data_IF_171829481418
#
_entry.id   IF_171829481418
#
_cell.length_a   1.000
_cell.length_b   1.000
_cell.length_c   1.000
_cell.angle_alpha   90.00
_cell.angle_beta   90.00
_cell.angle_gamma   90.00
#
_symmetry.space_group_name_H-M   'P 1'
#
loop_
_entity.id
_entity.type
_entity.pdbx_description
1 polymer ?
#
# COMPACT_ATOMS: atom_id res chain seq x y z
N UNK A 1 -49.71 -19.25 80.12
CA UNK A 1 -48.50 -18.99 79.64
C UNK A 1 -48.14 -18.53 78.84
N UNK A 2 -47.46 -17.28 78.90
CA UNK A 2 -46.98 -16.20 77.33
C UNK A 2 -46.39 -16.75 76.77
N UNK A 3 -46.54 -15.68 75.43
CA UNK A 3 -45.62 -16.21 74.17
C UNK A 3 -44.74 -15.60 73.94
N UNK A 4 -43.98 -15.51 72.66
CA UNK A 4 -42.94 -15.14 71.77
C UNK A 4 -42.31 -15.31 70.64
N UNK A 5 -42.32 -14.29 69.61
CA UNK A 5 -41.74 -14.70 68.80
C UNK A 5 -40.50 -14.25 69.00
N UNK A 6 -38.87 -14.14 67.72
CA UNK A 6 -37.76 -14.50 67.88
C UNK A 6 -37.15 -13.39 67.67
N UNK A 7 -35.66 -13.03 67.31
CA UNK A 7 -34.73 -14.17 66.74
C UNK A 7 -33.46 -14.04 66.85
N UNK A 8 -32.55 -14.43 65.74
CA UNK A 8 -31.78 -14.16 64.96
C UNK A 8 -30.35 -14.44 65.93
N UNK A 9 -29.42 -15.34 65.00
CA UNK A 9 -27.74 -15.20 65.43
C UNK A 9 -27.37 -14.54 64.23
N UNK A 10 -26.82 -13.26 64.15
CA UNK A 10 -25.65 -13.17 63.86
C UNK A 10 -24.38 -13.45 64.33
N UNK A 11 -23.40 -13.57 62.62
CA UNK A 11 -22.07 -14.23 63.26
C UNK A 11 -21.49 -12.54 61.99
N UNK A 12 -21.17 -11.44 62.32
CA UNK A 12 -20.40 -11.00 62.16
C UNK A 12 -19.01 -11.34 62.78
N UNK A 13 -17.80 -10.52 62.06
CA UNK A 13 -16.27 -10.50 63.00
C UNK A 13 -15.39 -11.53 62.85
N UNK A 14 -14.82 -11.23 61.60
CA UNK A 14 -13.40 -11.73 61.31
C UNK A 14 -12.27 -10.41 60.50
N UNK A 15 -11.92 -9.46 61.25
CA UNK A 15 -11.03 -8.57 60.92
C UNK A 15 -9.90 -8.73 60.58
N UNK A 16 -9.21 -8.31 59.49
CA UNK A 16 -8.01 -8.13 58.56
C UNK A 16 -6.90 -8.34 59.27
N UNK A 17 -5.96 -8.88 59.26
CA UNK A 17 -4.58 -8.47 58.83
C UNK A 17 -3.91 -9.81 57.59
N UNK A 18 -3.04 -9.62 56.54
CA UNK A 18 -2.57 -8.96 55.48
C UNK A 18 -1.56 -9.63 55.26
N UNK A 19 -1.03 -8.66 53.52
CA UNK A 19 -0.30 -9.26 53.10
C UNK A 19 -0.44 -9.99 51.49
N UNK A 20 -0.36 -9.77 50.53
CA UNK A 20 0.18 -9.99 49.28
C UNK A 20 -0.30 -11.08 48.24
N UNK A 21 -0.02 -10.62 46.77
CA UNK A 21 0.00 -11.22 45.90
C UNK A 21 -0.15 -12.26 45.34
N UNK A 22 -1.55 -12.23 43.21
CA UNK A 22 -0.76 -11.74 42.75
C UNK A 22 -2.52 -11.94 42.28
N UNK A 23 -2.51 -10.86 41.61
CA UNK A 23 -4.27 -10.78 40.51
C UNK A 23 -3.65 -11.11 38.68
N UNK A 24 -3.63 -12.42 38.28
CA UNK A 24 -3.40 -12.83 36.94
C UNK A 24 -4.85 -12.26 36.43
N UNK A 25 -4.19 -11.02 36.27
CA UNK A 25 -5.46 -10.16 35.02
C UNK A 25 -5.94 -10.79 33.65
N UNK A 26 -6.61 -11.52 33.42
CA UNK A 26 -6.99 -11.74 32.07
C UNK A 26 -7.11 -10.84 31.84
N UNK A 27 -6.22 -10.18 30.98
CA UNK A 27 -6.67 -8.96 29.80
C UNK A 27 -6.62 -9.56 28.17
N UNK A 28 -8.15 -9.86 28.05
CA UNK A 28 -9.16 -10.04 26.94
C UNK A 28 -8.25 -8.81 26.17
N UNK A 29 -7.36 -9.43 25.36
CA UNK A 29 -6.91 -8.68 23.89
C UNK A 29 -8.10 -8.25 22.94
N UNK A 30 -7.86 -7.12 22.74
CA UNK A 30 -9.06 -7.13 21.50
C UNK A 30 -8.84 -7.82 20.50
N UNK A 31 -9.41 -8.73 20.58
CA UNK A 31 -10.06 -9.53 18.70
C UNK A 31 -10.42 -8.26 17.99
N UNK A 32 -9.91 -7.50 17.55
CA UNK A 32 -10.54 -6.72 16.11
C UNK A 32 -10.96 -7.91 15.47
N UNK A 33 -12.09 -7.50 15.36
CA UNK A 33 -13.05 -8.14 14.55
C UNK A 33 -12.44 -7.43 13.13
N UNK A 34 -11.81 -8.64 12.42
CA UNK A 34 -11.88 -7.75 10.89
C UNK A 34 -13.12 -8.01 10.17
N UNK A 35 -13.36 -6.87 9.81
CA UNK A 35 -14.44 -6.86 9.14
C UNK A 35 -14.55 -7.65 7.44
N UNK A 36 -15.16 -8.34 7.58
CA UNK A 36 -15.10 -9.51 6.28
C UNK A 36 -15.06 -8.78 4.63
N UNK A 37 -15.35 -7.46 4.98
CA UNK A 37 -15.48 -6.59 3.88
C UNK A 37 -14.46 -5.68 3.27
N UNK A 38 -13.35 -6.06 4.06
CA UNK A 38 -11.87 -5.44 3.49
C UNK A 38 -10.43 -6.67 3.24
N UNK A 39 -11.30 -7.63 2.24
CA UNK A 39 -10.23 -8.59 1.39
C UNK A 39 -11.01 -8.31 -0.02
N UNK A 40 -9.55 -8.44 -0.74
CA UNK A 40 -9.99 -8.32 -1.95
C UNK A 40 -10.06 -9.40 -2.62
N UNK A 41 -11.38 -9.60 -3.55
CA UNK A 41 -11.64 -11.18 -4.27
C UNK A 41 -10.66 -11.24 -5.35
N UNK A 42 -9.62 -10.71 -5.58
CA UNK A 42 -8.60 -11.06 -6.67
C UNK A 42 -7.20 -11.06 -6.10
N UNK A 43 -7.03 -10.46 -5.46
CA UNK A 43 -5.25 -11.07 -4.45
C UNK A 43 -5.43 -11.79 -3.44
N UNK A 44 -6.74 -12.02 -2.67
CA UNK A 44 -6.99 -12.52 -1.39
C UNK A 44 -6.56 -11.81 -0.03
N UNK A 45 -5.54 -10.72 -0.17
CA UNK A 45 -4.90 -10.01 0.58
C UNK A 45 -6.17 -8.61 1.21
N UNK A 46 -5.98 -8.02 2.32
CA UNK A 46 -6.21 -6.89 2.88
C UNK A 46 -6.54 -6.26 1.77
N UNK A 47 -7.51 -4.96 1.71
CA UNK A 47 -7.88 -3.80 0.53
C UNK A 47 -6.79 -3.02 1.25
N UNK A 48 -5.90 -2.46 0.49
CA UNK A 48 -5.01 -1.42 0.59
C UNK A 48 -5.73 0.02 0.31
N UNK A 49 -6.05 0.00 -0.42
CA UNK A 49 -7.18 1.33 -1.30
C UNK A 49 -8.09 0.58 -2.29
N UNK A 50 -9.76 0.92 -2.20
CA UNK A 50 -10.90 0.91 -1.99
C UNK A 50 -11.30 0.82 -3.41
N UNK A 51 -10.92 0.08 -4.38
CA UNK A 51 -11.83 0.23 -5.72
C UNK A 51 -13.61 0.23 -5.71
N UNK A 52 -14.33 1.17 -6.34
CA UNK A 52 -15.90 1.04 -6.38
C UNK A 52 -15.99 0.96 -7.90
N UNK A 53 -16.39 -0.64 -8.59
CA UNK A 53 -16.83 -0.61 -9.92
C UNK A 53 -17.67 0.08 -10.63
N UNK A 54 -18.14 1.03 -11.32
CA UNK A 54 -19.35 1.42 -11.55
C UNK A 54 -19.68 0.89 -12.74
N UNK A 55 -20.94 0.61 -13.55
CA UNK A 55 -22.40 1.40 -12.53
C UNK A 55 -22.76 -0.18 -11.75
N UNK A 56 -21.93 -1.28 -11.44
CA UNK A 56 -22.57 -2.29 -10.05
C UNK A 56 -22.49 -2.22 -9.09
N UNK A 57 -21.39 -1.43 -8.71
CA UNK A 57 -20.90 -0.57 -7.47
C UNK A 57 -20.25 -1.97 -6.26
N UNK A 58 -19.76 -2.85 -6.76
CA UNK A 58 -18.67 -4.12 -5.88
C UNK A 58 -17.40 -3.44 -5.79
N UNK A 59 -17.29 -3.43 -4.39
CA UNK A 59 -16.39 -2.54 -3.39
C UNK A 59 -15.24 -3.17 -2.96
N UNK A 60 -14.97 -4.82 -3.15
CA UNK A 60 -14.44 -6.07 -2.45
C UNK A 60 -13.17 -5.96 -3.89
N UNK A 61 -12.58 -5.03 -3.60
CA UNK A 61 -11.35 -5.06 -5.01
C UNK A 61 -9.95 -3.68 -4.20
N UNK A 62 -9.44 -4.43 -4.44
CA UNK A 62 -8.46 -3.33 -4.14
C UNK A 62 -7.56 -2.52 -5.69
N UNK A 63 -7.74 -1.26 -5.47
CA UNK A 63 -7.96 -0.30 -6.98
C UNK A 63 -7.28 -1.14 -7.99
N UNK A 64 -5.56 -1.29 -7.59
CA UNK A 64 -4.55 -2.01 -8.51
C UNK A 64 -5.16 -3.43 -9.09
N UNK A 65 -5.80 -4.03 -8.46
CA UNK A 65 -6.21 -5.44 -8.71
C UNK A 65 -7.40 -5.12 -9.43
N UNK A 66 -8.48 -4.35 -9.42
CA UNK A 66 -9.18 -4.05 -10.34
C UNK A 66 -8.75 -3.36 -11.57
N UNK A 67 -8.09 -2.48 -11.42
CA UNK A 67 -7.43 -1.49 -12.82
C UNK A 67 -6.61 -3.14 -13.58
N UNK A 68 -5.68 -3.47 -13.15
CA UNK A 68 -5.14 -4.80 -13.90
C UNK A 68 -6.19 -5.25 -14.60
N UNK A 69 -7.26 -6.30 -13.85
CA UNK A 69 -8.25 -7.10 -14.45
C UNK A 69 -8.68 -6.51 -15.47
N UNK A 70 -9.24 -4.89 -15.14
CA UNK A 70 -9.82 -4.38 -16.77
C UNK A 70 -9.43 -3.79 -18.10
N UNK A 71 -8.17 -3.99 -17.45
CA UNK A 71 -6.75 -3.98 -18.96
C UNK A 71 -7.38 -5.13 -19.95
N UNK A 72 -7.70 -6.15 -19.41
CA UNK A 72 -7.78 -7.63 -19.64
C UNK A 72 -9.11 -7.49 -20.38
N UNK A 73 -10.20 -7.43 -19.36
CA UNK A 73 -11.65 -7.47 -19.29
C UNK A 73 -12.34 -6.36 -18.53
N UNK A 74 -13.05 -5.54 -19.78
CA UNK A 74 -13.95 -4.72 -19.47
C UNK A 74 -15.05 -5.27 -18.64
N UNK A 75 -15.33 -6.26 -17.49
CA UNK A 75 -16.63 -6.76 -17.27
C UNK A 75 -15.95 -7.21 -15.53
N UNK A 76 -16.89 -6.63 -14.58
CA UNK A 76 -16.62 -6.87 -13.23
C UNK A 76 -16.39 -8.33 -12.95
N UNK A 77 -14.98 -8.66 -12.00
CA UNK A 77 -15.18 -9.61 -12.26
C UNK A 77 -16.38 -11.11 -11.10
N UNK A 78 -17.02 -9.96 -10.21
CA UNK A 78 -18.28 -10.57 -9.37
C UNK A 78 -19.42 -10.87 -10.43
N UNK A 79 -20.08 -9.69 -11.08
CA UNK A 79 -20.83 -9.60 -11.74
C UNK A 79 -21.22 -10.10 -13.19
N UNK A 80 -19.96 -9.63 -14.01
CA UNK A 80 -19.68 -9.62 -15.19
C UNK A 80 -20.33 -8.45 -15.86
N UNK A 81 -20.83 -7.57 -14.93
CA UNK A 81 -21.25 -6.67 -15.57
C UNK A 81 -20.25 -5.34 -16.03
N UNK A 82 -20.41 -4.56 -17.23
CA UNK A 82 -19.72 -3.65 -17.94
C UNK A 82 -18.86 -2.67 -17.12
N UNK A 83 -17.68 -2.66 -16.49
CA UNK A 83 -17.20 -1.39 -15.70
C UNK A 83 -16.82 -0.17 -16.86
N UNK A 84 -17.24 0.89 -16.74
CA UNK A 84 -17.17 2.15 -16.80
C UNK A 84 -16.28 3.24 -16.60
N UNK A 85 -16.27 3.18 -15.04
CA UNK A 85 -15.27 3.64 -14.38
C UNK A 85 -14.77 3.24 -13.02
N UNK A 86 -13.80 3.29 -12.13
CA UNK A 86 -13.66 2.89 -11.07
C UNK A 86 -13.22 3.95 -10.23
N UNK A 87 -14.33 4.19 -9.26
CA UNK A 87 -13.93 5.06 -8.39
C UNK A 87 -12.87 4.79 -6.99
N UNK A 88 -12.08 5.22 -6.97
CA UNK A 88 -10.73 5.19 -5.91
C UNK A 88 -10.30 6.45 -5.16
N UNK A 89 -9.23 6.13 -3.81
CA UNK A 89 -9.13 7.33 -3.11
C UNK A 89 -10.14 8.32 -2.76
N UNK A 90 -11.27 7.91 -1.92
CA UNK A 90 -12.01 8.47 -1.40
C UNK A 90 -12.13 9.15 -0.16
N UNK A 91 -12.02 10.21 -0.01
CA UNK A 91 -11.59 11.51 0.75
C UNK A 91 -13.09 11.87 1.26
N UNK A 92 -13.91 12.18 1.06
CA UNK A 92 -15.22 12.15 1.25
C UNK A 92 -15.92 11.81 0.55
N UNK A 93 -17.58 12.18 1.00
CA UNK A 93 -18.48 11.15 0.55
C UNK A 93 -18.81 11.58 -0.94
N UNK A 94 -18.04 12.79 -1.25
CA UNK A 94 -17.82 13.42 -2.57
C UNK A 94 -16.49 13.45 -3.22
N UNK A 95 -15.50 13.69 -2.29
CA UNK A 95 -14.11 13.63 -3.17
C UNK A 95 -13.49 12.34 -3.49
N UNK A 96 -13.19 11.87 -4.14
CA UNK A 96 -12.74 10.77 -4.92
C UNK A 96 -11.81 10.86 -6.29
N UNK A 97 -11.28 9.95 -6.84
CA UNK A 97 -10.40 9.67 -7.83
C UNK A 97 -10.83 8.87 -8.59
N UNK A 98 -10.77 8.84 -10.10
CA UNK A 98 -11.61 8.36 -11.39
C UNK A 98 -11.02 7.69 -12.21
N UNK A 99 -11.08 6.49 -12.63
CA UNK A 99 -10.00 5.56 -13.27
C UNK A 99 -11.01 5.31 -14.85
N UNK A 100 -10.81 5.77 -15.60
CA UNK A 100 -11.74 5.47 -16.65
C UNK A 100 -11.24 4.39 -17.50
N UNK A 101 -12.43 3.35 -17.99
CA UNK A 101 -11.81 2.08 -18.36
C UNK A 101 -11.97 2.57 -20.28
N UNK A 102 -10.65 2.85 -20.98
CA UNK A 102 -10.68 3.07 -22.12
C UNK A 102 -10.83 1.40 -22.94
N UNK A 103 -11.71 1.36 -23.53
CA UNK A 103 -12.13 -0.03 -24.40
C UNK A 103 -10.54 0.15 -25.40
N UNK A 104 -9.42 -0.50 -25.36
CA UNK A 104 -8.78 -0.72 -26.67
C UNK A 104 -9.22 -0.85 -28.13
N UNK A 105 -8.85 0.41 -28.61
CA UNK A 105 -9.61 0.88 -29.98
C UNK A 105 -9.37 -0.07 -31.53
N UNK A 106 -9.89 -1.30 -31.31
CA UNK A 106 -10.02 -1.89 -32.69
C UNK A 106 -10.26 -1.11 -33.43
N UNK A 107 -8.95 -1.10 -34.47
CA UNK A 107 -9.06 -0.42 -35.60
C UNK A 107 -9.69 -1.21 -36.74
N UNK A 108 -10.67 -0.46 -37.24
CA UNK A 108 -11.49 -0.93 -37.88
C UNK A 108 -11.17 -0.17 -39.06
N UNK A 109 -10.06 -1.09 -39.98
CA UNK A 109 -9.45 -0.85 -41.08
C UNK A 109 -10.77 -0.27 -42.62
N UNK A 110 -11.00 0.61 -42.79
CA UNK A 110 -11.54 0.61 -44.59
C UNK A 110 -10.58 0.19 -45.62
N UNK A 111 -10.42 -0.31 -46.00
CA UNK A 111 -10.10 -0.73 -47.33
C UNK A 111 -10.86 -0.03 -48.45
N UNK A 112 -10.59 1.16 -49.38
CA UNK A 112 -10.90 1.59 -50.51
C UNK A 112 -9.59 2.44 -50.63
N UNK A 113 -8.83 2.23 -51.86
CA UNK A 113 -8.15 2.95 -52.74
C UNK A 113 -8.66 4.29 -53.22
N UNK A 114 -8.34 5.83 -52.90
CA UNK A 114 -8.07 6.57 -54.19
C UNK A 114 -7.71 7.99 -53.66
N UNK A 115 -6.79 8.65 -54.54
CA UNK A 115 -6.04 10.16 -54.48
C UNK A 115 -4.85 10.17 -53.71
N UNK A 116 -3.70 9.93 -54.13
CA UNK A 116 -2.05 10.58 -53.67
C UNK A 116 -2.22 11.94 -54.17
N UNK A 117 -2.88 12.55 -54.67
CA UNK A 117 -2.45 13.98 -54.68
C UNK A 117 -2.32 15.46 -54.25
N UNK A 118 -3.88 15.21 -53.08
CA UNK A 118 -3.76 16.82 -52.09
C UNK A 118 -3.32 16.68 -50.85
N UNK A 119 -2.06 15.80 -50.88
CA UNK A 119 -1.52 16.00 -49.26
C UNK A 119 -0.71 16.63 -48.64
N UNK A 120 0.04 17.42 -49.30
CA UNK A 120 1.41 17.87 -49.93
C UNK A 120 1.63 18.87 -49.19
N UNK A 121 0.73 19.80 -49.31
CA UNK A 121 0.46 21.13 -48.16
C UNK A 121 -0.17 21.69 -47.08
N UNK A 122 -1.08 20.36 -46.20
CA UNK A 122 -1.94 20.66 -44.79
C UNK A 122 -1.06 20.44 -43.99
N UNK A 123 0.59 19.74 -44.51
CA UNK A 123 1.00 18.73 -43.49
C UNK A 123 2.04 19.70 -42.16
N UNK A 124 2.09 21.39 -42.68
CA UNK A 124 2.56 22.19 -41.19
C UNK A 124 2.53 23.15 -40.87
N UNK A 125 0.93 23.53 -40.41
CA UNK A 125 0.58 23.80 -39.40
C UNK A 125 -0.54 22.72 -38.48
N UNK A 126 -0.41 21.57 -38.15
CA UNK A 126 -0.80 20.94 -36.92
C UNK A 126 -0.32 21.63 -35.79
N UNK A 127 -0.74 22.35 -35.19
CA UNK A 127 -0.85 23.04 -33.96
C UNK A 127 -0.54 21.90 -33.19
N UNK A 128 0.58 21.74 -32.27
CA UNK A 128 0.93 21.10 -31.35
C UNK A 128 -0.44 20.40 -30.26
N UNK A 129 -1.03 19.20 -30.94
CA UNK A 129 -1.53 18.54 -29.70
C UNK A 129 -1.18 18.10 -28.32
N UNK A 130 -1.84 19.59 -27.22
CA UNK A 130 -0.98 19.09 -25.79
C UNK A 130 -0.85 17.48 -25.49
N UNK A 131 0.28 17.88 -25.17
CA UNK A 131 0.56 15.99 -24.46
C UNK A 131 -0.57 15.41 -23.97
N UNK A 132 -1.21 14.00 -24.46
CA UNK A 132 -1.79 13.78 -23.42
C UNK A 132 -1.77 13.93 -22.25
N UNK A 133 -2.49 14.40 -21.41
CA UNK A 133 -2.65 14.57 -19.74
C UNK A 133 -2.00 13.24 -19.45
N UNK A 134 -0.97 12.70 -19.25
CA UNK A 134 -0.92 11.53 -18.33
C UNK A 134 -1.33 11.91 -17.17
N UNK A 135 -2.76 11.29 -16.76
CA UNK A 135 -3.24 11.41 -15.34
C UNK A 135 -2.15 10.65 -14.57
N UNK A 136 -0.78 11.26 -14.38
CA UNK A 136 0.42 10.78 -13.36
C UNK A 136 -0.35 10.85 -12.15
N UNK A 137 -1.01 10.00 -11.51
CA UNK A 137 -1.49 9.44 -9.87
C UNK A 137 -0.22 10.58 -9.40
N UNK A 138 -1.41 11.58 -8.83
CA UNK A 138 -0.42 12.88 -7.86
C UNK A 138 0.27 12.24 -6.60
N UNK A 139 -0.11 10.73 -6.36
CA UNK A 139 0.52 9.83 -5.05
C UNK A 139 2.31 9.21 -6.03
N UNK A 140 1.69 8.78 -6.99
CA UNK A 140 2.57 8.20 -7.77
C UNK A 140 4.13 9.10 -8.32
N UNK A 141 3.63 10.29 -9.09
CA UNK A 141 4.42 11.34 -8.81
C UNK A 141 5.29 11.77 -7.87
N UNK A 142 5.04 12.08 -6.54
CA UNK A 142 5.64 12.42 -5.35
C UNK A 142 6.43 11.21 -5.12
N UNK A 143 5.95 9.94 -4.92
CA UNK A 143 7.33 8.92 -4.77
C UNK A 143 8.13 8.61 -5.95
N UNK A 144 7.91 8.94 -7.29
CA UNK A 144 9.04 9.29 -8.29
C UNK A 144 9.79 10.58 -8.27
N UNK A 145 9.55 11.78 -7.40
CA UNK A 145 10.49 12.69 -6.59
C UNK A 145 11.70 12.04 -5.55
N UNK A 146 10.98 11.17 -4.73
CA UNK A 146 11.48 10.54 -3.67
C UNK A 146 12.91 9.25 -4.28
N UNK A 147 12.64 8.98 -5.46
CA UNK A 147 13.53 7.91 -5.63
C UNK A 147 14.28 8.56 -6.85
N UNK A 148 14.20 9.94 -7.41
CA UNK A 148 14.63 10.77 -8.23
C UNK A 148 16.16 11.57 -7.61
N UNK A 149 15.32 12.22 -6.37
CA UNK A 149 16.53 13.18 -5.55
C UNK A 149 16.92 12.23 -4.40
N UNK A 150 16.98 10.66 -4.49
CA UNK A 150 17.41 10.45 -3.25
C UNK A 150 17.13 10.20 -1.49
N UNK A 151 15.73 10.85 -1.57
CA UNK A 151 15.93 11.67 -0.12
C UNK A 151 14.95 9.80 0.82
N UNK A 152 15.97 9.46 1.40
CA UNK A 152 15.28 8.58 2.49
C UNK A 152 14.14 9.37 3.19
N UNK A 153 13.13 8.27 3.78
CA UNK A 153 12.29 8.81 4.88
C UNK A 153 13.30 8.64 6.12
N UNK A 154 12.57 9.98 7.02
CA UNK A 154 13.48 10.47 8.04
C UNK A 154 13.37 9.01 9.27
N UNK A 155 14.40 8.49 9.70
CA UNK A 155 13.54 7.36 11.00
C UNK A 155 12.89 7.95 11.81
N UNK A 156 11.42 7.43 11.66
CA UNK A 156 10.41 7.79 12.46
C UNK A 156 10.79 6.76 13.86
N UNK A 157 11.76 7.18 14.97
CA UNK A 157 11.77 6.70 16.04
C UNK A 157 10.68 6.00 16.83
N UNK A 158 11.23 4.42 17.09
CA UNK A 158 10.56 4.11 17.82
C UNK A 158 10.16 4.61 19.41
N UNK A 159 9.02 5.62 19.49
CA UNK A 159 8.43 5.65 20.65
C UNK A 159 7.06 4.72 21.06
N UNK A 160 7.10 4.00 21.80
CA UNK A 160 6.10 3.04 22.68
C UNK A 160 4.24 3.08 22.56
N UNK A 161 4.65 5.03 22.45
CA UNK A 161 3.65 5.38 21.96
C UNK A 161 3.16 5.84 20.28
N UNK A 162 4.50 5.51 19.78
CA UNK A 162 4.12 5.94 18.44
C UNK A 162 3.77 4.57 17.83
N UNK A 163 3.82 3.44 17.98
CA UNK A 163 3.44 2.21 17.54
C UNK A 163 4.38 1.55 16.44
N UNK A 164 5.39 1.99 16.54
CA UNK A 164 6.37 1.94 15.71
C UNK A 164 7.24 0.44 16.36
N UNK A 165 7.13 -0.98 15.74
CA UNK A 165 7.55 -2.12 16.14
C UNK A 165 8.55 -2.86 15.06
N UNK A 166 9.22 -2.92 15.35
CA UNK A 166 10.76 -3.92 14.64
C UNK A 166 10.30 -5.17 14.81
N UNK A 167 10.85 -6.08 13.47
CA UNK A 167 10.50 -6.99 13.20
C UNK A 167 11.66 -7.69 12.75
N UNK A 168 11.91 -9.64 12.55
CA UNK A 168 12.93 -10.23 12.26
C UNK A 168 12.90 -11.15 11.10
N UNK A 169 13.52 -11.24 10.29
CA UNK A 169 12.87 -12.41 9.00
C UNK A 169 11.82 -13.62 9.44
N UNK A 170 12.60 -13.69 10.66
CA UNK A 170 11.85 -14.95 11.14
C UNK A 170 10.00 -14.91 11.36
N UNK A 171 10.22 -13.62 11.76
CA UNK A 171 8.92 -13.06 12.37
C UNK A 171 8.29 -12.01 10.91
N UNK A 172 8.64 -12.06 9.56
CA UNK A 172 8.18 -11.76 8.37
C UNK A 172 7.64 -12.80 8.18
N UNK A 173 8.84 -13.87 7.68
CA UNK A 173 8.16 -15.08 7.11
C UNK A 173 6.85 -15.74 8.04
N UNK A 174 6.93 -15.85 8.81
CA UNK A 174 5.42 -16.41 9.39
C UNK A 174 4.21 -15.31 9.80
N UNK A 175 4.23 -14.48 9.31
CA UNK A 175 3.40 -13.13 9.41
C UNK A 175 3.01 -13.11 8.43
N UNK A 176 1.89 -13.42 8.11
CA UNK A 176 0.84 -13.01 6.73
C UNK A 176 0.84 -11.56 6.71
N UNK A 177 0.48 -10.91 7.62
CA UNK A 177 0.34 -9.93 7.61
C UNK A 177 1.42 -8.96 6.85
N UNK A 178 2.62 -8.80 7.51
CA UNK A 178 4.02 -8.58 7.33
C UNK A 178 3.72 -8.47 5.58
N UNK A 179 3.81 -9.38 5.60
CA UNK A 179 3.24 -10.01 3.90
C UNK A 179 3.04 -9.24 2.85
N UNK A 180 1.58 -9.39 3.55
CA UNK A 180 0.38 -8.77 2.87
C UNK A 180 0.95 -6.87 2.96
N UNK A 181 1.37 -6.69 3.59
CA UNK A 181 1.80 -5.01 3.53
C UNK A 181 3.24 -4.90 2.58
N UNK A 182 3.87 -5.28 3.37
CA UNK A 182 5.23 -5.19 2.01
C UNK A 182 4.81 -5.99 0.57
N UNK A 183 3.68 -6.52 -0.16
CA UNK A 183 3.16 -6.81 -1.40
C UNK A 183 2.68 -5.16 -1.83
N UNK A 184 1.29 -4.41 -0.46
CA UNK A 184 1.14 -3.64 -0.70
C UNK A 184 1.58 -2.09 -0.79
N UNK A 185 2.58 -2.13 -0.67
CA UNK A 185 3.54 -1.26 -0.24
C UNK A 185 4.43 -1.35 -1.96
N UNK A 186 4.95 -3.00 -2.30
CA UNK A 186 5.74 -3.16 -3.35
C UNK A 186 5.02 -2.97 -4.85
N UNK A 187 3.74 -2.93 -4.69
CA UNK A 187 2.71 -2.95 -5.92
C UNK A 187 2.70 -1.32 -6.38
N UNK A 188 2.88 -0.71 -5.23
CA UNK A 188 2.74 0.99 -5.68
C UNK A 188 4.56 1.35 -5.72
N UNK A 189 5.48 0.70 -5.17
CA UNK A 189 6.91 1.73 -5.48
C UNK A 189 7.47 1.30 -6.81
N UNK A 190 7.11 -0.36 -6.94
CA UNK A 190 7.45 -0.70 -8.42
C UNK A 190 7.19 -0.28 -9.36
N UNK A 191 6.05 0.78 -9.43
CA UNK A 191 5.61 1.32 -10.73
C UNK A 191 6.26 2.68 -10.87
N UNK A 192 7.29 2.85 -9.94
CA UNK A 192 8.18 4.03 -10.30
C UNK A 192 9.68 3.92 -10.90
N UNK A 193 9.74 2.56 -10.88
CA UNK A 193 10.39 1.85 -12.04
C UNK A 193 9.93 1.66 -13.44
N UNK A 194 9.69 2.53 -14.27
CA UNK A 194 9.48 2.27 -15.74
C UNK A 194 10.23 1.99 -16.88
N UNK A 195 11.24 1.85 -16.46
CA UNK A 195 11.96 0.64 -16.94
C UNK A 195 11.93 -0.49 -16.54
N UNK A 196 11.06 -1.02 -16.04
CA UNK A 196 10.72 -2.62 -15.66
C UNK A 196 9.93 -2.92 -16.49
N UNK A 197 9.38 -2.18 -17.13
CA UNK A 197 8.28 -2.34 -18.17
C UNK A 197 9.14 -3.10 -19.66
N UNK A 198 10.28 -2.64 -19.84
CA UNK A 198 11.18 -3.57 -20.88
C UNK A 198 12.64 -4.27 -20.23
N UNK A 199 12.69 -4.81 -18.85
CA UNK A 199 13.21 -5.71 -18.41
C UNK A 199 12.76 -7.15 -18.73
N UNK A 200 13.22 -7.57 -19.35
CA UNK A 200 12.76 -9.25 -19.58
C UNK A 200 13.85 -10.00 -18.77
N UNK A 201 14.77 -9.63 -17.91
CA UNK A 201 15.34 -10.07 -17.02
C UNK A 201 14.54 -9.90 -15.50
N UNK A 202 13.40 -9.27 -15.19
CA UNK A 202 12.93 -8.71 -14.15
C UNK A 202 11.34 -9.65 -14.38
N UNK A 203 11.36 -9.94 -15.15
CA UNK A 203 9.69 -10.73 -15.59
C UNK A 203 8.59 -9.38 -15.44
N UNK A 204 7.96 -10.06 -15.03
CA UNK A 204 6.54 -8.54 -14.77
C UNK A 204 6.78 -8.08 -13.01
N UNK A 205 6.62 -7.41 -12.96
CA UNK A 205 6.91 -6.29 -12.00
C UNK A 205 6.24 -7.13 -10.67
N UNK A 206 5.30 -8.08 -10.98
CA UNK A 206 4.59 -9.09 -9.82
C UNK A 206 5.49 -10.16 -9.24
N UNK A 207 6.48 -10.47 -10.36
CA UNK A 207 7.35 -12.09 -9.97
C UNK A 207 8.59 -11.21 -9.11
N UNK A 208 8.89 -9.53 -9.78
CA UNK A 208 10.04 -8.92 -8.79
C UNK A 208 9.35 -9.02 -7.38
N UNK A 209 8.29 -8.46 -7.40
CA UNK A 209 7.43 -8.44 -6.07
C UNK A 209 7.39 -9.83 -5.19
N UNK A 210 6.96 -10.72 -5.82
CA UNK A 210 7.31 -11.90 -5.01
C UNK A 210 8.53 -12.65 -5.00
N UNK A 211 9.42 -11.97 -5.46
CA UNK A 211 11.08 -12.21 -5.08
C UNK A 211 11.39 -11.55 -3.99
N UNK A 212 10.95 -10.04 -4.02
CA UNK A 212 11.09 -9.22 -3.15
C UNK A 212 11.08 -9.77 -1.58
N UNK A 213 9.50 -10.45 -1.80
CA UNK A 213 8.44 -10.69 -0.58
C UNK A 213 9.66 -12.12 0.00
N UNK A 214 9.86 -13.10 -0.83
CA UNK A 214 11.16 -14.32 -0.67
C UNK A 214 12.05 -13.72 -0.26
N UNK A 215 13.21 -12.81 -0.77
CA UNK A 215 14.41 -12.23 0.21
C UNK A 215 13.80 -12.30 1.62
N UNK A 216 13.05 -11.36 1.98
CA UNK A 216 12.46 -10.95 2.73
C UNK A 216 12.30 -11.77 3.84
N UNK A 217 11.82 -13.19 3.60
CA UNK A 217 11.71 -14.36 4.50
C UNK A 217 12.71 -15.17 5.15
N UNK A 218 13.93 -14.78 4.68
CA UNK A 218 15.65 -15.41 5.07
C UNK A 218 16.36 -14.75 5.21
N UNK A 219 16.09 -13.34 5.20
CA UNK A 219 17.03 -11.98 5.06
C UNK A 219 16.49 -11.02 5.95
N UNK A 220 17.68 -10.01 6.50
CA UNK A 220 17.08 -9.22 7.39
C UNK A 220 17.17 -8.02 6.49
N UNK A 221 16.14 -7.28 6.57
CA UNK A 221 16.12 -5.87 5.57
C UNK A 221 17.68 -4.95 5.81
N UNK A 222 17.93 -5.12 6.85
CA UNK A 222 18.96 -4.11 7.12
C UNK A 222 20.24 -4.88 8.18
N UNK A 223 20.43 -6.23 7.54
CA UNK A 223 21.53 -7.24 7.76
C UNK A 223 22.52 -6.96 7.69
N UNK A 224 23.70 -7.06 8.34
CA UNK A 224 24.78 -5.97 8.49
C UNK A 224 25.73 -7.04 7.39
N UNK A 225 25.54 -8.07 6.52
CA UNK A 225 25.73 -8.28 5.20
C UNK A 225 25.54 -7.90 4.12
N UNK A 226 24.40 -7.10 3.89
CA UNK A 226 23.77 -6.27 3.34
C UNK A 226 23.10 -7.29 2.12
N UNK A 227 22.94 -8.70 2.45
CA UNK A 227 22.62 -9.59 1.15
C UNK A 227 21.12 -9.33 0.72
N UNK A 228 20.10 -8.41 1.06
CA UNK A 228 18.92 -8.15 0.70
C UNK A 228 18.77 -7.38 -0.48
N UNK A 229 20.28 -5.94 -0.08
CA UNK A 229 20.27 -4.67 -0.88
C UNK A 229 20.76 -5.71 -1.74
N UNK A 230 22.01 -6.25 -2.15
CA UNK A 230 22.56 -7.02 -2.98
C UNK A 230 21.61 -7.85 -4.31
N UNK A 231 20.77 -8.38 -3.56
CA UNK A 231 20.10 -9.45 -4.21
C UNK A 231 19.02 -8.45 -5.38
N UNK A 232 18.28 -7.48 -4.52
CA UNK A 232 17.26 -6.66 -4.88
C UNK A 232 17.74 -5.60 -5.73
N UNK A 233 19.53 -4.92 -5.54
CA UNK A 233 20.35 -4.59 -6.86
C UNK A 233 20.41 -4.95 -7.95
N UNK A 234 20.00 -6.00 -7.89
CA UNK A 234 20.61 -6.92 -9.43
C UNK A 234 19.84 -6.56 -10.06
N UNK A 235 18.52 -5.77 -9.99
CA UNK A 235 17.05 -5.41 -10.67
C UNK A 235 16.90 -4.04 -10.90
N UNK A 236 17.15 -3.23 -9.92
CA UNK A 236 16.63 -2.26 -9.65
C UNK A 236 18.26 -0.84 -9.42
N UNK A 237 19.08 -1.37 -9.60
CA UNK A 237 20.65 -0.73 -8.74
C UNK A 237 20.70 -0.70 -7.50
N UNK A 238 21.69 -0.87 -7.31
CA UNK A 238 22.28 -0.76 -5.69
C UNK A 238 21.88 0.86 -4.79
N UNK A 239 21.67 1.67 -5.38
CA UNK A 239 20.44 2.85 -4.73
C UNK A 239 19.59 3.07 -4.81
N UNK A 240 18.96 2.74 -5.83
CA UNK A 240 17.63 2.03 -5.40
C UNK A 240 16.88 0.88 -4.90
N UNK A 241 17.74 -0.10 -5.10
CA UNK A 241 17.20 -1.38 -3.96
C UNK A 241 17.48 -0.94 -2.73
N UNK A 242 18.78 0.35 -2.09
CA UNK A 242 18.96 0.40 -0.72
C UNK A 242 17.65 1.58 -0.14
N UNK A 243 17.12 2.44 -1.31
CA UNK A 243 16.00 3.64 -0.66
C UNK A 243 14.76 2.52 -0.63
N UNK A 244 14.35 1.98 -1.90
CA UNK A 244 13.56 1.06 -1.36
C UNK A 244 13.18 0.32 -0.21
N UNK A 245 14.30 -0.57 0.10
CA UNK A 245 14.33 -1.65 1.29
C UNK A 245 14.39 -0.40 2.46
N UNK A 246 15.32 0.79 2.36
CA UNK A 246 14.97 1.54 3.87
C UNK A 246 13.36 1.98 4.30
N UNK A 247 12.62 2.88 2.62
CA UNK A 247 11.47 3.15 2.53
C UNK A 247 10.01 1.90 3.26
N UNK A 248 10.50 0.51 2.72
CA UNK A 248 9.76 -0.34 2.80
C UNK A 248 9.63 -1.08 4.40
N UNK A 249 11.29 -0.96 4.80
CA UNK A 249 11.47 -1.31 6.08
C UNK A 249 10.47 -0.17 6.92
N UNK A 250 10.49 1.29 6.64
CA UNK A 250 9.76 2.18 7.48
C UNK A 250 8.53 2.14 7.45
N UNK A 251 7.93 1.97 6.69
CA UNK A 251 6.24 1.29 6.17
C UNK A 251 5.54 0.32 7.05
N UNK A 252 6.30 -1.18 6.90
CA UNK A 252 6.50 -2.11 7.65
C UNK A 252 6.50 -1.98 9.01
N UNK A 253 7.59 -1.63 9.93
CA UNK A 253 7.09 -0.47 11.27
C UNK A 253 6.47 0.31 11.34
N UNK A 254 5.84 0.93 10.86
CA UNK A 254 4.70 1.78 11.09
C UNK A 254 3.24 1.55 11.32
N UNK A 255 2.41 1.82 12.06
CA UNK A 255 1.14 1.34 12.23
C UNK A 255 -0.04 1.68 11.32
N UNK A 256 0.28 2.20 10.36
CA UNK A 256 -0.23 2.65 8.88
C UNK A 256 -0.82 1.84 8.22
N UNK A 257 -2.19 1.39 7.97
CA UNK A 257 -2.92 0.17 7.28
C UNK A 257 -2.84 0.49 5.60
N UNK A 258 -2.89 1.51 5.65
CA UNK A 258 -3.00 2.56 4.42
C UNK A 258 -1.92 2.76 3.48
N UNK A 259 -1.44 2.95 2.35
CA UNK A 259 -0.44 3.94 1.94
C UNK A 259 -0.52 5.40 1.90
N UNK A 260 -1.46 5.67 1.67
CA UNK A 260 -2.18 7.30 2.18
C UNK A 260 -2.06 7.58 3.70
N UNK A 261 -2.19 6.84 4.78
CA UNK A 261 -2.12 7.00 5.74
C UNK A 261 -0.36 7.62 6.26
N UNK A 262 0.26 6.19 5.70
CA UNK A 262 1.92 6.48 5.51
C UNK A 262 2.04 7.76 4.43
N UNK A 263 1.75 7.68 3.63
CA UNK A 263 2.30 9.37 2.86
C UNK A 263 1.80 10.44 3.55
N UNK A 264 0.87 10.78 4.35
CA UNK A 264 0.78 11.93 5.46
C UNK A 264 1.63 12.06 5.96
N UNK A 265 1.99 10.48 6.62
CA UNK A 265 3.14 11.02 7.89
C UNK A 265 4.13 11.04 7.84
N UNK A 266 4.85 10.34 6.49
CA UNK A 266 6.50 9.79 6.32
C UNK A 266 6.99 11.31 5.96
N UNK A 267 8.05 11.94 6.66
CA UNK A 267 8.77 12.90 6.52
C UNK A 267 10.36 12.66 5.61
N UNK A 268 10.38 13.29 5.09
CA UNK A 268 11.84 13.69 4.39
C UNK A 268 12.76 14.41 4.74
N UNK A 269 13.82 14.54 4.60
CA UNK A 269 15.01 16.00 4.78
C UNK A 269 15.04 16.81 3.67
N UNK A 270 14.58 18.04 3.95
CA UNK A 270 14.28 19.10 3.39
C UNK A 270 15.54 19.49 2.69
N UNK A 271 15.58 19.36 1.25
CA UNK A 271 17.32 19.92 0.96
C UNK A 271 17.44 21.39 0.94
N UNK A 272 17.16 22.18 1.95
CA UNK A 272 17.08 23.82 2.76
C UNK A 272 17.84 23.43 3.61
N UNK A 273 18.16 23.01 4.41
CA UNK A 273 18.26 22.87 5.71
C UNK A 273 20.19 22.76 6.01
N UNK A 274 20.24 22.29 5.03
CA UNK A 274 22.07 22.01 4.79
C UNK A 274 22.78 22.94 4.65
N UNK A 275 22.63 24.01 4.32
CA UNK A 275 23.80 24.86 3.56
C UNK A 275 23.93 26.22 4.99
N UNK A 276 23.61 26.75 5.92
CA UNK A 276 23.54 27.50 6.50
C UNK A 276 23.96 27.33 7.73
N UNK A 277 25.42 26.87 8.08
CA UNK A 277 26.36 26.88 8.80
C UNK A 277 27.87 26.48 8.34
N UNK A 278 28.66 27.46 7.77
CA UNK A 278 30.13 27.54 8.13
C UNK A 278 30.49 28.92 6.78
N UNK A 279 30.43 29.99 7.39
CA UNK A 279 30.86 31.08 7.04
C UNK A 279 30.90 32.13 8.91
N UNK A 280 32.22 31.52 9.56
CA UNK A 280 31.89 32.59 10.77
C UNK A 280 33.55 31.95 11.02
#
# INVERSE_FOLDING_TARGET
MDGAHPPCTSNDDFKIKGAASRKDKQTTKPTERINGGDICTICLDPISERAVATPCNHLTFDFLCLVSWLQEQTTCPLCKAEVKEVQYDWRSPTDWKTYHVSKPKAQAGPSTAANLSARRNAARRRNLAPPPLVDTDPTLERRRGVYRNRTPCLHLGGNSISGYVDFTAAEFSTSSILQSRARTFLRRELQVFTFLDHNPRAGSRDYLMEYIVAILRSNEVKGSDGKAEELVGEFLGRENARLLLHELEAWLRSPCLQLRQWDDVVQYRDEGQGRSKDHG
#
